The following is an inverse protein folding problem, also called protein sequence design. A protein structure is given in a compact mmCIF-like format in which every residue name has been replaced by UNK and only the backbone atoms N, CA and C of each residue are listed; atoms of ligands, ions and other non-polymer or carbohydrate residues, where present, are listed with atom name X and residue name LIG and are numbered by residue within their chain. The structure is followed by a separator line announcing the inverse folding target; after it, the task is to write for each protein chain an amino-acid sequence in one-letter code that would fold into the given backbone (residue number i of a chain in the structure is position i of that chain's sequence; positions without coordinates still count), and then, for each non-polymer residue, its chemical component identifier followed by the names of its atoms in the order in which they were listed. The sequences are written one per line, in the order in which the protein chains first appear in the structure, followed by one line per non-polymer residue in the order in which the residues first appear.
data_IF_108270962896
#
_entry.id   IF_108270962896
#
_cell.length_a   1.000
_cell.length_b   1.000
_cell.length_c   1.000
_cell.angle_alpha   90.00
_cell.angle_beta   90.00
_cell.angle_gamma   90.00
#
_symmetry.space_group_name_H-M   'P 1'
#
loop_
_entity.id
_entity.type
_entity.pdbx_description
1 polymer ?
#
# COMPACT_ATOMS: atom_id res chain seq x y z
N UNK A 1 1.33 -0.44 -15.88
CA UNK A 1 2.44 -0.91 -15.28
C UNK A 1 3.77 -0.67 -14.68
N UNK A 2 4.04 -0.72 -13.73
CA UNK A 2 5.27 -1.20 -12.80
C UNK A 2 6.58 -1.95 -12.32
N UNK A 3 7.67 -1.53 -12.84
CA UNK A 3 8.40 -2.91 -12.78
C UNK A 3 8.96 -2.93 -11.36
N UNK A 4 9.25 -4.24 -11.25
CA UNK A 4 9.60 -4.09 -9.52
C UNK A 4 11.23 -4.78 -9.83
N UNK A 5 11.95 -3.92 -9.59
CA UNK A 5 12.93 -4.24 -9.68
C UNK A 5 13.92 -5.55 -8.20
N UNK A 6 14.72 -5.93 -8.36
CA UNK A 6 15.33 -7.09 -7.13
C UNK A 6 15.87 -6.01 -6.59
N UNK A 7 15.89 -6.11 -5.18
CA UNK A 7 16.46 -5.43 -4.25
C UNK A 7 16.71 -6.49 -2.88
N UNK A 8 17.69 -6.08 -1.83
CA UNK A 8 18.09 -6.48 -1.14
C UNK A 8 17.50 -5.41 0.20
N UNK A 9 17.03 -5.94 1.12
CA UNK A 9 16.16 -5.75 2.23
C UNK A 9 17.31 -5.61 3.68
N UNK A 10 17.49 -5.07 4.29
CA UNK A 10 18.27 -4.85 5.89
C UNK A 10 17.33 -4.01 6.96
N UNK A 11 17.04 -5.25 8.00
CA UNK A 11 16.73 -4.79 9.03
C UNK A 11 17.21 -3.93 10.26
N UNK A 12 18.86 -3.68 10.16
CA UNK A 12 19.40 -2.40 10.56
C UNK A 12 18.93 -1.41 10.12
N UNK A 13 18.74 -1.25 8.49
CA UNK A 13 18.15 0.26 7.86
C UNK A 13 16.81 -0.52 7.00
N UNK A 14 16.12 -0.72 7.11
CA UNK A 14 14.37 -1.11 6.89
C UNK A 14 14.05 0.03 5.69
N UNK A 15 14.25 1.18 5.52
CA UNK A 15 14.12 2.70 4.83
C UNK A 15 15.60 2.76 3.45
N UNK A 16 16.77 1.68 3.69
CA UNK A 16 17.14 1.87 2.55
C UNK A 16 16.47 1.25 1.22
N UNK A 17 17.06 2.43 0.10
CA UNK A 17 16.24 2.43 -1.11
C UNK A 17 17.35 1.98 -2.05
N UNK A 18 17.20 0.83 -2.53
CA UNK A 18 18.48 -0.16 -3.57
C UNK A 18 18.62 0.61 -4.13
N UNK A 19 19.50 0.48 -5.23
CA UNK A 19 20.03 1.66 -6.10
C UNK A 19 19.36 0.67 -7.41
N UNK A 20 18.46 1.87 -8.22
CA UNK A 20 18.18 2.03 -9.09
C UNK A 20 16.19 2.27 -9.15
N UNK A 21 16.32 1.57 -7.63
CA UNK A 21 14.74 1.80 -7.52
C UNK A 21 14.10 3.35 -7.61
N UNK A 22 12.76 4.05 -8.15
CA UNK A 22 12.61 4.61 -8.47
C UNK A 22 11.25 5.08 -7.86
N UNK A 23 10.57 6.05 -6.89
CA UNK A 23 9.64 6.70 -6.03
C UNK A 23 8.57 6.59 -7.47
N UNK A 24 7.33 5.92 -7.53
CA UNK A 24 6.15 6.51 -8.55
C UNK A 24 5.16 7.56 -7.55
N UNK A 25 4.77 8.66 -7.62
CA UNK A 25 4.11 9.34 -6.80
C UNK A 25 2.79 8.67 -7.25
N UNK A 26 2.01 9.25 -5.67
CA UNK A 26 0.28 8.89 -5.61
C UNK A 26 -0.19 10.35 -6.00
N UNK A 27 -1.19 10.19 -6.68
CA UNK A 27 -2.09 11.32 -7.72
C UNK A 27 -3.42 11.09 -6.66
N UNK A 28 -4.23 12.23 -6.68
CA UNK A 28 -5.70 12.36 -5.79
C UNK A 28 -6.80 11.09 -6.28
N UNK A 29 -7.02 10.01 -5.44
CA UNK A 29 -7.80 8.69 -6.33
C UNK A 29 -9.15 9.00 -6.78
N UNK A 30 -9.74 10.12 -6.24
CA UNK A 30 -11.06 10.83 -7.23
C UNK A 30 -11.15 11.22 -8.44
N UNK A 31 -9.93 11.87 -9.08
CA UNK A 31 -9.86 12.79 -10.01
C UNK A 31 -8.54 12.83 -10.72
N UNK A 32 -7.45 11.80 -10.44
CA UNK A 32 -6.01 11.97 -10.69
C UNK A 32 -5.19 13.16 -10.52
N UNK A 33 -5.71 14.28 -10.39
CA UNK A 33 -5.06 16.07 -9.97
C UNK A 33 -4.19 15.20 -9.12
N UNK A 34 -3.13 16.38 -8.95
CA UNK A 34 -1.95 16.83 -7.47
C UNK A 34 -2.39 16.67 -6.03
N UNK A 35 -1.80 15.65 -4.84
CA UNK A 35 -2.49 15.69 -4.09
C UNK A 35 -1.78 17.22 -3.36
N UNK A 36 -2.60 17.47 -2.13
CA UNK A 36 -1.62 18.25 -0.95
C UNK A 36 -0.69 18.02 -0.26
N UNK A 37 -0.84 16.81 0.31
CA UNK A 37 0.24 16.13 0.92
C UNK A 37 0.59 15.72 -0.37
N UNK A 38 2.36 15.05 -0.83
CA UNK A 38 2.55 14.34 -1.49
C UNK A 38 3.00 13.01 -1.09
N UNK A 39 2.91 11.80 -1.65
CA UNK A 39 3.32 10.91 -1.62
C UNK A 39 4.16 10.11 -2.41
N UNK A 40 5.11 9.47 -2.05
CA UNK A 40 6.06 8.51 -3.49
C UNK A 40 6.17 7.02 -2.74
N UNK A 41 6.34 6.36 -3.35
CA UNK A 41 6.17 4.74 -3.55
C UNK A 41 7.45 4.28 -3.82
N UNK A 42 8.32 3.48 -2.97
CA UNK A 42 9.43 2.67 -3.83
C UNK A 42 8.72 1.77 -3.66
N UNK A 43 9.19 0.47 -4.54
CA UNK A 43 8.63 -1.13 -4.09
C UNK A 43 10.18 -1.58 -4.73
N UNK A 44 10.47 -2.65 -4.48
CA UNK A 44 11.44 -3.74 -4.52
C UNK A 44 10.99 -5.25 -4.05
N UNK A 45 12.04 -6.58 -4.59
CA UNK A 45 11.55 -7.86 -4.17
C UNK A 45 12.94 -8.49 -3.73
N UNK A 46 12.48 -9.43 -3.10
CA UNK A 46 13.75 -10.21 -2.65
C UNK A 46 12.91 -12.17 -3.05
N UNK A 47 13.94 -13.21 -2.60
CA UNK A 47 13.15 -14.02 -3.17
C UNK A 47 11.90 -14.61 -2.04
N UNK A 48 11.65 -13.79 -1.01
CA UNK A 48 10.57 -14.59 -0.36
C UNK A 48 9.81 -12.78 -0.18
N UNK A 49 10.20 -11.31 -0.49
CA UNK A 49 8.67 -10.32 -0.17
C UNK A 49 8.78 -9.59 -1.21
N UNK A 50 8.06 -9.26 -1.10
CA UNK A 50 7.45 -7.62 -1.83
C UNK A 50 7.94 -6.95 -0.68
N UNK A 51 8.54 -5.83 -1.17
CA UNK A 51 8.93 -4.40 0.05
C UNK A 51 8.34 -3.10 -0.87
N UNK A 52 7.31 -2.72 0.00
CA UNK A 52 6.79 -1.41 -0.55
C UNK A 52 6.95 -0.58 0.65
N UNK A 53 8.05 1.13 0.07
CA UNK A 53 8.36 1.89 1.25
C UNK A 53 7.23 3.62 0.69
N UNK A 54 6.56 3.37 1.57
CA UNK A 54 5.83 4.68 1.33
C UNK A 54 6.81 5.82 2.21
N UNK A 55 6.88 7.45 1.66
CA UNK A 55 7.10 8.38 2.14
C UNK A 55 6.40 9.69 1.52
N UNK A 56 5.30 9.45 2.73
CA UNK A 56 4.52 10.90 2.42
C UNK A 56 4.67 12.04 3.46
N UNK A 57 4.70 13.33 2.70
CA UNK A 57 4.44 14.16 3.46
C UNK A 57 3.17 14.61 4.45
N UNK A 58 3.10 15.31 5.60
CA UNK A 58 2.39 15.17 6.44
C UNK A 58 2.54 15.90 7.33
N UNK A 59 1.48 17.41 7.61
CA UNK A 59 1.69 18.08 8.93
C UNK A 59 1.11 18.49 9.22
N UNK A 60 -0.04 17.40 9.48
CA UNK A 60 -0.83 17.20 10.86
C UNK A 60 -1.19 15.55 11.30
N UNK A 61 -0.44 14.69 11.89
CA UNK A 61 -0.74 13.60 11.78
C UNK A 61 -1.78 13.09 12.75
N UNK A 62 -2.66 12.22 12.11
CA UNK A 62 -4.21 11.81 13.30
C UNK A 62 -3.57 10.34 12.66
N UNK A 63 -3.66 9.73 14.11
CA UNK A 63 -3.78 8.51 14.17
C UNK A 63 -3.46 8.22 15.94
N UNK A 64 -4.60 7.46 16.13
CA UNK A 64 -5.01 7.44 17.73
C UNK A 64 -5.00 5.64 18.00
N UNK A 65 -5.15 4.79 16.64
CA UNK A 65 -5.56 3.61 17.14
C UNK A 65 -3.93 2.51 16.92
N UNK A 66 -3.93 1.69 18.24
CA UNK A 66 -2.46 0.74 18.56
C UNK A 66 -3.28 -0.33 18.34
N UNK A 67 -4.26 -0.66 18.19
CA UNK A 67 -4.79 -2.11 17.80
C UNK A 67 -4.77 -2.76 16.83
N UNK A 68 -4.13 -3.82 16.79
CA UNK A 68 -3.61 -4.58 15.03
C UNK A 68 -5.70 -4.94 14.92
N UNK A 69 -5.99 -4.87 13.69
CA UNK A 69 -7.31 -4.74 13.13
C UNK A 69 -8.04 -3.76 13.24
N UNK A 70 -7.51 -2.45 14.37
CA UNK A 70 -8.68 -1.30 14.06
C UNK A 70 -8.97 -0.77 12.60
N UNK A 71 -9.57 -0.40 12.56
CA UNK A 71 -10.51 0.61 11.53
C UNK A 71 -9.25 1.86 10.66
N UNK A 72 -8.48 1.73 10.35
CA UNK A 72 -7.31 2.38 10.50
C UNK A 72 -7.90 3.42 9.24
N UNK A 73 -8.43 2.89 8.01
CA UNK A 73 -8.80 3.77 7.13
C UNK A 73 -9.65 4.94 7.83
N UNK A 74 -10.31 4.95 9.13
CA UNK A 74 -10.93 6.12 9.26
C UNK A 74 -10.12 7.19 9.68
N UNK A 75 -8.21 6.86 9.80
CA UNK A 75 -7.24 7.87 10.53
C UNK A 75 -5.78 8.40 8.99
N UNK A 76 -4.94 8.55 9.26
CA UNK A 76 -4.19 8.76 8.13
C UNK A 76 -3.46 7.32 8.59
N UNK A 77 -3.74 6.47 6.99
CA UNK A 77 -2.94 5.14 6.85
C UNK A 77 -2.26 5.25 5.40
N UNK A 78 -1.44 4.26 5.43
CA UNK A 78 -1.01 4.09 3.71
C UNK A 78 -1.55 2.30 3.61
N UNK A 79 -1.99 2.36 2.64
CA UNK A 79 -2.26 0.88 2.45
C UNK A 79 -1.67 0.13 0.60
N UNK A 80 -1.70 -1.10 0.77
CA UNK A 80 -1.12 -1.80 -0.11
C UNK A 80 -2.07 -2.82 -0.69
N UNK A 81 -2.51 -3.06 -1.48
CA UNK A 81 -3.88 -4.20 -2.48
C UNK A 81 -3.24 -4.55 -3.68
N UNK A 82 -2.43 -6.05 -3.32
CA UNK A 82 -2.17 -6.96 -3.49
C UNK A 82 -3.40 -8.22 -4.60
N UNK A 83 -3.14 -8.44 -5.79
CA UNK A 83 -3.83 -9.23 -6.11
C UNK A 83 -3.04 -10.15 -7.08
N UNK A 84 -3.38 -11.46 -6.48
CA UNK A 84 -2.23 -12.55 -7.05
C UNK A 84 -2.44 -12.94 -8.67
N UNK A 85 -1.84 -13.42 -9.47
CA UNK A 85 -1.26 -13.72 -10.84
C UNK A 85 -2.49 -14.01 -11.54
N UNK A 86 -3.55 -15.23 -10.52
CA UNK A 86 -4.71 -15.44 -11.61
C UNK A 86 -5.80 -15.48 -10.68
N UNK A 87 -5.88 -14.15 -10.03
CA UNK A 87 -7.44 -13.94 -9.21
C UNK A 87 -8.02 -12.44 -9.97
N UNK A 88 -9.30 -12.39 -10.35
CA UNK A 88 -9.80 -11.28 -10.44
C UNK A 88 -10.87 -11.16 -9.68
N UNK A 89 -10.95 -12.10 -8.92
CA UNK A 89 -11.86 -11.89 -7.73
C UNK A 89 -11.59 -11.99 -6.47
N UNK A 90 -10.06 -12.05 -5.89
CA UNK A 90 -9.73 -11.64 -4.37
C UNK A 90 -8.55 -10.86 -4.69
N UNK A 91 -8.38 -10.05 -3.84
CA UNK A 91 -7.07 -9.52 -3.46
C UNK A 91 -6.97 -9.15 -1.97
N UNK A 92 -5.30 -9.01 -1.37
CA UNK A 92 -5.32 -9.23 0.21
C UNK A 92 -4.96 -7.30 0.22
N UNK A 93 -5.46 -6.81 0.96
CA UNK A 93 -5.61 -4.98 1.87
C UNK A 93 -4.57 -5.42 3.07
N UNK A 94 -3.78 -4.60 3.17
CA UNK A 94 -2.72 -4.54 3.78
C UNK A 94 -2.24 -3.08 3.96
N UNK A 95 -2.54 -2.45 5.33
CA UNK A 95 -2.68 -1.44 6.23
C UNK A 95 -1.40 -0.77 7.46
N UNK A 96 -1.33 -0.31 7.12
CA UNK A 96 0.01 0.68 8.15
C UNK A 96 -0.55 2.38 8.42
N UNK A 97 -1.03 2.15 9.85
CA UNK A 97 -0.85 3.60 10.50
C UNK A 97 0.39 4.42 10.83
N UNK A 98 0.43 6.12 11.11
CA UNK A 98 1.64 6.46 11.87
C UNK A 98 2.31 6.23 12.89
N UNK A 99 1.53 5.04 13.79
CA UNK A 99 2.11 4.77 15.05
C UNK A 99 2.38 3.60 14.71
N UNK A 100 2.71 2.76 13.37
CA UNK A 100 3.12 1.65 12.84
C UNK A 100 1.89 0.10 13.57
N UNK A 101 0.65 0.60 13.55
CA UNK A 101 0.26 -0.36 14.00
C UNK A 101 -0.95 -0.85 12.32
N UNK A 102 -1.15 -2.17 12.21
CA UNK A 102 -1.48 -3.01 10.88
C UNK A 102 -2.95 -3.24 10.83
N UNK A 103 -3.40 -2.72 9.61
CA UNK A 103 -4.48 -3.87 9.41
C UNK A 103 -3.99 -4.82 8.36
N UNK A 104 -4.89 -5.80 8.26
CA UNK A 104 -4.93 -6.66 7.50
C UNK A 104 -6.49 -7.96 6.89
N UNK A 105 -6.77 -7.98 5.76
CA UNK A 105 -7.68 -8.32 5.00
C UNK A 105 -7.95 -9.42 3.92
N UNK A 106 -8.23 -10.36 3.95
CA UNK A 106 -8.48 -10.90 2.77
C UNK A 106 -9.54 -10.05 2.18
N UNK A 107 -10.06 -9.89 0.87
CA UNK A 107 -11.12 -9.20 0.26
C UNK A 107 -10.99 -10.32 -0.99
N UNK A 108 -12.80 -10.96 -0.86
CA UNK A 108 -13.40 -11.53 -2.28
C UNK A 108 -14.35 -10.39 -2.74
N UNK A 109 -13.74 -10.28 -4.46
CA UNK A 109 -14.79 -9.19 -4.95
C UNK A 109 -15.26 -9.95 -6.20
N UNK A 110 -16.38 -10.77 -6.70
CA UNK A 110 -16.84 -11.80 -7.38
C UNK A 110 -16.47 -11.11 -8.65
N UNK A 111 -17.02 -9.96 -8.60
CA UNK A 111 -18.23 -9.05 -10.13
C UNK A 111 -16.83 -8.01 -10.18
N UNK A 112 -16.20 -7.35 -9.39
CA UNK A 112 -15.45 -6.17 -8.72
C UNK A 112 -16.18 -4.86 -8.68
N UNK A 113 -17.78 -5.39 -8.11
CA UNK A 113 -18.67 -4.76 -7.66
C UNK A 113 -18.42 -4.42 -6.15
N UNK A 114 -18.38 -3.03 -5.53
CA UNK A 114 -18.57 -3.11 -3.81
C UNK A 114 -19.44 -3.16 -3.16
N UNK A 115 -21.18 -3.66 -3.73
CA UNK A 115 -21.97 -4.06 -3.50
C UNK A 115 -22.22 -5.73 -3.01
N UNK A 116 -20.50 -6.28 -3.47
CA UNK A 116 -20.60 -7.77 -3.59
C UNK A 116 -19.45 -8.42 -2.88
N UNK A 117 -18.41 -7.01 -2.44
CA UNK A 117 -17.58 -7.40 -1.74
C UNK A 117 -17.09 -7.58 -0.59
N UNK A 118 -16.91 -8.92 -0.41
CA UNK A 118 -16.42 -9.64 1.26
C UNK A 118 -15.30 -8.95 2.00
N UNK A 119 -15.17 -8.55 2.86
CA UNK A 119 -13.82 -8.33 3.82
C UNK A 119 -13.93 -9.73 4.38
N UNK A 120 -12.54 -10.40 4.94
CA UNK A 120 -12.40 -11.38 5.38
C UNK A 120 -11.34 -10.80 6.82
N UNK A 121 -11.35 -10.51 7.83
CA UNK A 121 -10.44 -9.54 8.54
C UNK A 121 -10.16 -10.28 9.32
N UNK A 122 -10.18 -11.55 9.46
CA UNK A 122 -9.75 -12.91 10.46
C UNK A 122 -8.29 -13.44 9.79
N UNK A 123 -8.15 -13.23 8.91
CA UNK A 123 -6.99 -14.00 7.62
C UNK A 123 -5.94 -12.57 8.36
N UNK A 124 -5.32 -12.83 8.53
CA UNK A 124 -3.84 -12.53 8.97
C UNK A 124 -2.24 -12.73 7.66
N UNK A 125 -1.62 -11.78 7.83
CA UNK A 125 -0.66 -11.46 6.92
C UNK A 125 0.73 -12.51 7.36
N UNK A 126 0.80 -13.25 7.62
CA UNK A 126 2.14 -13.86 8.26
C UNK A 126 3.27 -14.03 7.97
N UNK A 127 4.12 -13.35 8.97
CA UNK A 127 5.28 -12.68 8.49
C UNK A 127 5.59 -11.64 7.56
N UNK A 128 4.22 -10.73 7.83
CA UNK A 128 4.26 -9.10 7.83
C UNK A 128 5.35 -8.43 8.27
N UNK A 129 6.49 -7.82 8.20
CA UNK A 129 7.37 -6.84 8.74
C UNK A 129 6.31 -5.17 8.40
N UNK A 130 6.51 -4.84 9.34
CA UNK A 130 5.72 -3.08 9.00
C UNK A 130 6.69 -2.10 9.96
N UNK A 131 6.96 -1.07 9.49
CA UNK A 131 8.03 0.03 10.36
C UNK A 131 7.43 1.35 9.74
N UNK A 132 7.34 2.42 10.80
CA UNK A 132 6.96 3.66 10.77
C UNK A 132 8.38 4.54 11.34
N UNK A 133 8.61 5.45 10.84
CA UNK A 133 9.17 6.72 11.73
C UNK A 133 8.86 8.06 10.82
N UNK A 134 8.73 8.99 12.31
CA UNK A 134 8.43 10.61 11.47
C UNK A 134 10.00 11.20 10.84
N UNK A 135 10.07 11.32 10.07
CA UNK A 135 11.59 12.69 9.68
C UNK A 135 11.08 14.04 9.32
N UNK A 136 11.61 14.80 10.39
CA UNK A 136 11.17 16.21 9.82
C UNK A 136 9.23 16.19 9.30
N UNK A 137 9.06 16.83 7.99
CA UNK A 137 7.30 16.57 8.05
C UNK A 137 6.75 15.33 7.13
N UNK A 138 7.74 14.78 7.48
CA UNK A 138 7.53 13.74 6.67
C UNK A 138 6.94 12.22 7.56
N UNK A 139 6.30 10.81 7.18
CA UNK A 139 6.41 9.62 7.44
C UNK A 139 6.75 8.68 6.66
N UNK A 140 7.36 8.12 7.34
CA UNK A 140 8.20 7.04 5.94
C UNK A 140 7.06 5.49 6.60
N UNK A 141 7.02 4.69 5.92
CA UNK A 141 6.21 3.43 6.47
C UNK A 141 6.87 2.65 5.02
N UNK A 142 7.16 1.34 5.93
CA UNK A 142 7.82 0.15 5.37
C UNK A 142 6.92 -1.20 5.52
N UNK A 143 6.30 -1.51 4.41
CA UNK A 143 5.79 -2.48 4.01
C UNK A 143 6.73 -3.56 3.79
N UNK A 144 6.54 -4.64 4.55
CA UNK A 144 7.40 -6.06 3.74
C UNK A 144 6.47 -7.11 3.85
N UNK A 145 6.06 -7.76 2.53
CA UNK A 145 5.05 -8.54 2.26
C UNK A 145 5.68 -10.04 2.22
N UNK A 146 5.31 -10.69 2.68
CA UNK A 146 5.78 -12.15 2.41
C UNK A 146 5.27 -12.68 1.09
N UNK A 147 5.73 -13.16 0.06
CA UNK A 147 5.18 -14.00 -1.06
C UNK A 147 4.17 -15.18 -0.43
N UNK A 148 4.57 -15.47 0.63
CA UNK A 148 3.67 -17.23 1.41
C UNK A 148 2.46 -16.95 1.50
N UNK A 149 2.25 -15.84 2.19
CA UNK A 149 1.44 -15.04 3.10
C UNK A 149 -0.12 -14.49 1.66
N UNK A 150 0.33 -14.49 0.90
CA UNK A 150 -0.87 -14.21 -0.26
C UNK A 150 -0.69 -14.88 -1.24
N UNK A 151 0.17 -16.48 -1.78
CA UNK A 151 -0.30 -17.32 -2.51
C UNK A 151 0.71 -17.10 -3.73
N UNK A 152 1.99 -16.09 -3.44
CA UNK A 152 2.78 -15.99 -4.58
C UNK A 152 3.16 -14.70 -4.59
N UNK A 153 4.08 -14.10 -6.26
CA UNK A 153 3.80 -13.17 -6.22
C UNK A 153 2.69 -12.09 -6.92
N UNK A 154 2.72 -11.18 -6.47
CA UNK A 154 1.09 -10.38 -7.22
C UNK A 154 1.44 -10.07 -8.69
N UNK A 155 0.38 -10.08 -9.07
CA UNK A 155 0.29 -9.65 -10.80
C UNK A 155 -0.35 -8.47 -10.74
N UNK A 156 -1.22 -7.75 -9.82
CA UNK A 156 -1.23 -6.65 -9.81
C UNK A 156 -1.45 -5.82 -8.64
N UNK A 157 -1.24 -4.40 -8.54
CA UNK A 157 -1.39 -3.97 -7.37
C UNK A 157 -2.31 -2.62 -7.01
N UNK A 158 -2.42 -1.90 -6.30
CA UNK A 158 -2.66 -0.58 -5.94
C UNK A 158 -1.74 -0.22 -4.55
N UNK A 159 -1.55 1.34 -4.63
CA UNK A 159 -0.90 1.74 -3.46
C UNK A 159 -1.74 3.53 -2.92
N UNK A 160 -2.53 3.46 -1.86
CA UNK A 160 -3.22 4.42 -1.46
C UNK A 160 -2.73 5.10 0.00
N UNK A 161 -3.11 6.23 -0.08
CA UNK A 161 -3.02 6.98 1.18
C UNK A 161 -4.43 7.80 1.70
N UNK A 162 -4.58 7.27 2.89
CA UNK A 162 -5.57 8.47 3.71
C UNK A 162 -4.84 8.86 4.68
N UNK A 163 -5.41 10.88 3.77
CA UNK A 163 -4.93 12.17 4.87
C UNK A 163 -5.89 12.53 5.31
N UNK A 164 -5.68 12.41 6.81
CA UNK A 164 -7.17 13.12 7.62
C UNK A 164 -6.45 14.85 8.14
N UNK A 165 -6.91 15.53 7.26
CA UNK A 165 -6.55 17.11 8.34
C UNK A 165 -8.04 17.66 8.48
N UNK A 166 -7.89 17.74 9.90
CA UNK A 166 -8.84 18.74 10.72
C UNK A 166 -9.30 20.54 10.39
N UNK A 167 -7.93 20.67 9.60
CA UNK A 167 -7.62 22.08 8.75
C UNK A 167 -7.90 22.61 7.18
N UNK A 168 -8.08 20.93 6.59
CA UNK A 168 -7.82 21.69 4.74
C UNK A 168 -8.83 20.46 4.34
N UNK A 169 -9.59 19.36 5.47
CA UNK A 169 -10.45 18.11 5.06
C UNK A 169 -9.51 17.10 4.49
N UNK A 170 -10.02 15.79 4.44
CA UNK A 170 -9.39 14.37 3.69
C UNK A 170 -8.93 14.55 2.25
N UNK A 171 -8.19 14.21 2.60
CA UNK A 171 -7.84 13.64 1.31
C UNK A 171 -7.35 11.96 0.56
N UNK A 172 -7.68 11.64 -0.31
CA UNK A 172 -7.54 10.27 -0.82
C UNK A 172 -6.36 10.02 -2.31
N UNK A 173 -5.96 9.90 -1.54
CA UNK A 173 -4.39 9.31 -2.98
C UNK A 173 -4.35 7.97 -3.22
N UNK A 174 -4.50 7.96 -4.61
CA UNK A 174 -3.56 6.34 -5.35
C UNK A 174 -2.34 6.23 -6.36
N UNK A 175 -1.82 5.47 -6.25
CA UNK A 175 -0.74 4.84 -7.24
C UNK A 175 -1.84 4.92 -9.07
N UNK A 176 -2.79 4.43 -8.93
CA UNK A 176 -3.79 4.34 -10.20
C UNK A 176 -5.03 4.98 -9.28
N UNK A 177 -5.26 6.26 -9.99
CA UNK A 177 -6.66 6.85 -9.74
C UNK A 177 -8.06 6.03 -9.47
N UNK A 178 -9.02 5.95 -8.45
CA UNK A 178 -9.79 4.96 -9.19
C UNK A 178 -11.29 5.69 -9.63
N UNK A 179 -10.49 6.74 -9.65
CA UNK A 179 -11.78 7.88 -10.41
C UNK A 179 -13.48 7.79 -9.55
N UNK A 180 -13.59 7.27 -8.24
CA UNK A 180 -14.55 7.35 -7.80
C UNK A 180 -14.59 8.70 -6.74
N UNK A 181 -16.02 9.19 -6.60
CA UNK A 181 -16.52 9.74 -5.78
C UNK A 181 -18.14 9.64 -5.58
N UNK A 182 -18.26 9.30 -4.17
CA UNK A 182 -17.15 9.88 -2.74
C UNK A 182 -15.73 8.31 -3.29
N UNK A 183 -15.13 8.89 -2.35
CA UNK A 183 -13.38 7.64 -2.35
C UNK A 183 -13.81 6.66 -2.30
N UNK A 184 -13.55 5.33 -3.30
CA UNK A 184 -13.00 4.11 -3.15
C UNK A 184 -12.26 3.45 -3.71
N UNK A 185 -11.39 3.17 -2.61
CA UNK A 185 -10.33 2.07 -3.02
C UNK A 185 -10.33 0.70 -3.84
N UNK A 186 -11.61 -0.22 -3.15
CA UNK A 186 -11.72 -1.50 -3.70
C UNK A 186 -11.92 -1.16 -5.06
N UNK A 187 -11.63 -0.62 -5.91
CA UNK A 187 -12.21 -1.10 -7.61
C UNK A 187 -11.14 -1.57 -8.36
N UNK A 188 -11.16 -2.64 -8.48
CA UNK A 188 -10.07 -3.95 -8.91
C UNK A 188 -9.47 -3.55 -10.34
N UNK A 189 -10.45 -2.82 -10.97
CA UNK A 189 -10.77 -2.79 -12.64
C UNK A 189 -8.97 -1.46 -12.54
N UNK A 190 -8.71 -0.64 -11.16
CA UNK A 190 -7.88 0.12 -11.08
C UNK A 190 -6.35 -0.35 -11.27
N UNK A 191 -6.63 -1.58 -10.41
CA UNK A 191 -5.36 -1.82 -10.46
C UNK A 191 -4.16 -1.91 -11.42
N UNK A 192 -3.13 -1.68 -10.94
CA UNK A 192 -2.15 -1.40 -11.99
C UNK A 192 -1.16 -3.06 -12.21
N UNK A 193 -0.51 -3.33 -13.16
CA UNK A 193 0.08 -4.27 -13.68
C UNK A 193 1.55 -4.01 -12.93
N UNK A 194 1.86 -5.30 -11.98
CA UNK A 194 3.34 -5.62 -11.58
C UNK A 194 4.00 -6.75 -12.85
N UNK A 195 5.08 -6.09 -13.34
CA UNK A 195 6.07 -6.71 -13.71
C UNK A 195 7.48 -6.83 -12.76
N UNK A 196 7.88 -7.83 -12.16
CA UNK A 196 9.14 -8.09 -11.26
C UNK A 196 10.49 -8.51 -12.49
N UNK A 197 11.28 -7.59 -12.07
CA UNK A 197 12.85 -7.82 -12.85
C UNK A 197 13.04 -8.69 -12.75
N UNK A 198 13.22 -10.17 -13.25
CA UNK A 198 14.33 -11.17 -13.47
C UNK A 198 15.87 -10.89 -13.68
N UNK A 199 15.98 -9.82 -14.55
CA UNK A 199 17.49 -9.88 -15.17
C UNK A 199 18.58 -9.43 -14.05
N UNK A 200 18.45 -9.40 -12.78
CA UNK A 200 19.07 -9.24 -11.91
C UNK A 200 20.03 -10.27 -11.48
N UNK A 201 19.66 -11.91 -11.40
CA UNK A 201 20.57 -12.90 -11.41
C UNK A 201 21.77 -12.91 -11.67
N UNK A 202 22.74 -12.26 -11.21
CA UNK A 202 24.00 -11.96 -11.07
C UNK A 202 24.77 -12.85 -10.06
#
# INVERSE_FOLDING_TARGET
MLVIPRGEFSIEDPWAVPAGCQPVPLVRATDGGAPRQATGVVTYYDDEYLTVIFRAEDDEVVATMYEHDAPLWQEDVVEVFLAPMESTTHYYEIEANPLGTTFDARIESPDGVRATMRADPSWTCDGLFAAVRRVGSHTDTVLRVPFAAIGGRPARANFFRVDRSRTHGDEYSAWRPTMKTPPDFHVVAAFGDLVFDLSSRA
#
